data_IF_170177683067
#
_entry.id   IF_170177683067
#
_cell.length_a   1.000
_cell.length_b   1.000
_cell.length_c   1.000
_cell.angle_alpha   90.00
_cell.angle_beta   90.00
_cell.angle_gamma   90.00
#
_symmetry.space_group_name_H-M   'P 1'
#
loop_
_entity.id
_entity.type
_entity.pdbx_description
1 polymer ?
#
# COMPACT_ATOMS: atom_id res chain seq x y z
N UNK A 1 34.59 19.60 -28.15
CA UNK A 1 34.39 19.44 -26.42
C UNK A 1 32.89 18.85 -26.46
N UNK A 2 32.96 17.07 -26.21
CA UNK A 2 31.68 16.70 -26.12
C UNK A 2 31.31 17.12 -24.38
N UNK A 3 29.59 17.99 -24.74
CA UNK A 3 29.27 18.05 -23.45
C UNK A 3 28.01 17.16 -23.48
N UNK A 4 27.90 15.88 -22.51
CA UNK A 4 27.40 14.98 -22.51
C UNK A 4 26.77 15.67 -21.21
N UNK A 5 25.47 16.67 -21.28
CA UNK A 5 24.62 17.25 -20.73
C UNK A 5 23.86 16.11 -20.30
N UNK A 6 23.28 15.35 -18.63
CA UNK A 6 22.26 14.26 -18.58
C UNK A 6 21.60 15.57 -18.23
N UNK A 7 20.03 15.13 -18.98
CA UNK A 7 19.25 15.76 -18.38
C UNK A 7 18.16 14.86 -17.13
N UNK A 8 17.86 15.01 -15.83
CA UNK A 8 17.38 14.35 -15.30
C UNK A 8 15.20 15.23 -15.49
N UNK A 9 14.74 14.21 -16.00
CA UNK A 9 13.21 14.23 -16.32
C UNK A 9 12.71 13.90 -14.45
N UNK A 10 12.07 14.56 -13.70
CA UNK A 10 11.04 14.04 -12.46
C UNK A 10 9.47 13.62 -13.58
N UNK A 11 8.55 12.47 -13.15
CA UNK A 11 7.41 12.27 -13.45
C UNK A 11 6.90 12.37 -11.77
N UNK A 12 6.17 13.02 -11.95
CA UNK A 12 5.20 13.36 -10.79
C UNK A 12 4.07 12.75 -10.93
N UNK A 13 3.58 11.44 -9.36
CA UNK A 13 2.19 10.79 -9.88
C UNK A 13 1.00 12.04 -9.53
N UNK A 14 -0.06 11.45 -9.79
CA UNK A 14 -1.48 12.27 -9.98
C UNK A 14 -1.56 11.84 -8.55
N UNK A 15 -1.86 13.03 -7.42
CA UNK A 15 -2.39 12.40 -5.93
C UNK A 15 -4.07 12.75 -5.82
N UNK A 16 -4.12 13.68 -6.64
CA UNK A 16 -5.75 14.00 -7.25
C UNK A 16 -6.27 12.85 -7.66
N UNK A 17 -5.49 11.69 -8.64
CA UNK A 17 -6.56 10.60 -8.76
C UNK A 17 -5.84 9.08 -8.71
N UNK A 18 -5.98 8.96 -7.23
CA UNK A 18 -5.13 7.53 -6.62
C UNK A 18 -6.51 6.31 -7.14
N UNK A 19 -6.15 5.59 -7.11
CA UNK A 19 -6.38 3.97 -6.99
C UNK A 19 -6.01 3.48 -5.55
N UNK A 20 -6.52 2.49 -4.78
CA UNK A 20 -6.03 1.92 -4.08
C UNK A 20 -7.15 0.81 -4.09
N UNK A 21 -6.03 -0.59 -4.58
CA UNK A 21 -6.14 -2.06 -4.17
C UNK A 21 -5.61 -2.81 -2.84
N UNK A 22 -6.60 -3.42 -2.24
CA UNK A 22 -6.31 -4.38 -1.03
C UNK A 22 -5.94 -5.86 -1.51
N UNK A 23 -4.55 -6.47 -1.04
CA UNK A 23 -4.52 -7.90 -1.65
C UNK A 23 -4.23 -8.16 0.15
N UNK A 24 -4.61 -9.37 -0.01
CA UNK A 24 -4.50 -10.30 1.73
C UNK A 24 -3.71 -11.44 0.68
N UNK A 25 -2.42 -11.62 1.37
CA UNK A 25 -2.02 -12.86 1.29
C UNK A 25 -2.63 -14.51 1.66
N UNK A 26 -2.22 -15.11 1.12
CA UNK A 26 -2.79 -16.38 0.83
C UNK A 26 -3.66 -16.93 2.01
N UNK A 27 -5.45 -17.09 1.59
CA UNK A 27 -6.46 -16.20 2.07
C UNK A 27 -6.85 -17.49 3.39
N UNK A 28 -5.98 -18.69 3.83
CA UNK A 28 -6.31 -19.03 5.05
C UNK A 28 -5.61 -18.87 6.04
N UNK A 29 -5.90 -18.23 6.93
CA UNK A 29 -5.49 -17.88 8.58
C UNK A 29 -6.51 -19.08 9.14
N UNK A 30 -6.36 -20.27 9.79
CA UNK A 30 -6.77 -21.01 10.39
C UNK A 30 -6.97 -19.77 11.75
N UNK A 31 -8.03 -19.67 12.38
CA UNK A 31 -7.85 -18.55 14.06
C UNK A 31 -7.86 -20.22 14.91
N UNK A 32 -6.69 -20.20 15.00
CA UNK A 32 -5.86 -20.86 16.05
C UNK A 32 -5.08 -19.89 16.82
N UNK A 33 -4.99 -18.52 16.93
CA UNK A 33 -4.32 -17.71 17.65
C UNK A 33 -2.93 -17.64 17.77
N UNK A 34 -2.12 -18.23 16.08
CA UNK A 34 -0.98 -18.21 15.74
C UNK A 34 -0.78 -17.77 13.99
N UNK A 35 -1.77 -17.95 13.75
CA UNK A 35 -1.36 -17.28 12.34
C UNK A 35 -1.68 -15.99 12.34
N UNK A 36 -0.80 -15.40 10.82
CA UNK A 36 -0.91 -14.06 10.49
C UNK A 36 -0.95 -14.21 9.44
N UNK A 37 -1.55 -12.91 8.69
CA UNK A 37 -2.61 -12.89 7.29
C UNK A 37 -1.63 -11.26 7.22
N UNK A 38 -1.14 -11.35 5.89
CA UNK A 38 -0.22 -10.19 5.45
C UNK A 38 -1.34 -9.24 4.76
N UNK A 39 -2.00 -8.30 4.70
CA UNK A 39 -2.41 -7.46 4.48
C UNK A 39 -1.78 -6.37 3.29
N UNK A 40 -1.45 -6.29 2.26
CA UNK A 40 -1.03 -4.97 1.31
C UNK A 40 -1.74 -4.39 0.74
N UNK A 41 -1.29 -3.05 0.89
CA UNK A 41 -2.54 -2.45 0.25
C UNK A 41 -1.53 -1.19 -0.68
N UNK A 42 -1.84 -1.71 -2.18
CA UNK A 42 -1.08 -0.30 -3.12
C UNK A 42 -1.88 0.70 -3.71
N UNK A 43 -1.39 1.88 -3.57
CA UNK A 43 -1.67 2.85 -3.88
C UNK A 43 -0.92 3.90 -4.80
N UNK A 44 -2.00 3.85 -5.93
CA UNK A 44 -1.18 4.26 -7.72
C UNK A 44 -2.14 5.43 -7.96
N UNK A 45 -1.75 5.92 -9.02
CA UNK A 45 -2.63 6.90 -9.77
C UNK A 45 -3.50 6.29 -11.06
N UNK A 46 -4.40 6.85 -11.47
CA UNK A 46 -4.91 5.96 -12.96
C UNK A 46 -4.41 5.34 -13.58
N UNK A 47 -3.05 5.79 -13.74
CA UNK A 47 -2.33 5.50 -14.77
C UNK A 47 -0.86 4.22 -14.33
N UNK A 48 -1.57 4.35 -13.71
CA UNK A 48 -0.80 2.84 -12.33
C UNK A 48 0.71 3.35 -12.01
N UNK A 49 1.27 4.69 -12.15
CA UNK A 49 2.09 4.85 -11.36
C UNK A 49 2.12 4.84 -9.62
N UNK A 50 3.13 4.48 -8.62
CA UNK A 50 2.98 4.36 -7.30
C UNK A 50 2.89 5.42 -6.79
N UNK A 51 2.48 6.03 -5.68
CA UNK A 51 2.41 6.94 -4.82
C UNK A 51 2.87 6.68 -3.16
N UNK A 52 4.52 6.80 -2.64
CA UNK A 52 4.88 6.54 -2.11
C UNK A 52 4.79 8.13 -1.38
N UNK A 53 5.04 7.93 0.33
CA UNK A 53 4.72 7.93 1.40
C UNK A 53 2.93 8.56 1.56
N UNK A 54 2.57 8.16 0.96
CA UNK A 54 0.73 8.07 1.44
C UNK A 54 0.55 7.48 3.13
N UNK A 55 -0.41 7.84 3.64
CA UNK A 55 -1.31 7.27 5.11
C UNK A 55 -2.19 6.58 4.84
N UNK A 56 -2.24 5.30 4.84
CA UNK A 56 -2.79 4.01 4.39
C UNK A 56 -3.49 3.81 5.97
N UNK A 57 -4.53 3.71 6.03
CA UNK A 57 -5.49 3.84 7.18
C UNK A 57 -6.55 2.05 7.53
N UNK A 58 -5.95 0.98 8.05
CA UNK A 58 -6.87 -0.18 7.91
C UNK A 58 -7.70 -0.13 9.42
N UNK A 59 -8.50 -0.43 8.95
CA UNK A 59 -9.96 -0.70 9.96
C UNK A 59 -10.47 -2.27 9.65
N UNK A 60 -10.55 -2.71 11.07
CA UNK A 60 -11.34 -3.69 11.40
C UNK A 60 -12.98 -3.71 11.06
N UNK A 61 -13.50 -4.35 10.15
CA UNK A 61 -15.26 -4.19 10.28
C UNK A 61 -15.82 -4.47 11.52
N UNK A 62 -16.99 -3.84 11.57
CA UNK A 62 -17.11 -3.96 13.29
C UNK A 62 -18.19 -5.34 13.37
N UNK A 63 -18.68 -5.84 12.18
CA UNK A 63 -19.44 -7.32 11.91
C UNK A 63 -18.73 -8.32 11.77
N UNK A 64 -16.85 -7.98 12.05
CA UNK A 64 -16.26 -9.20 12.29
C UNK A 64 -16.28 -9.60 13.54
N UNK A 65 -16.54 -11.36 13.89
CA UNK A 65 -16.38 -11.85 14.71
C UNK A 65 -15.11 -12.90 14.90
N UNK A 66 -15.06 -12.69 16.33
CA UNK A 66 -13.28 -12.86 16.79
C UNK A 66 -12.37 -11.89 17.45
N UNK A 67 -11.29 -12.03 17.63
CA UNK A 67 -10.13 -11.69 18.21
C UNK A 67 -9.08 -11.16 17.03
N UNK A 68 -9.10 -10.42 16.99
CA UNK A 68 -8.62 -10.08 15.57
C UNK A 68 -7.61 -8.37 15.81
N UNK A 69 -6.68 -8.66 15.98
CA UNK A 69 -5.42 -7.57 16.60
C UNK A 69 -4.95 -7.06 14.90
N UNK A 70 -4.74 -5.61 14.51
CA UNK A 70 -3.90 -5.27 13.58
C UNK A 70 -2.56 -4.96 14.24
N UNK A 71 -1.46 -5.52 13.55
CA UNK A 71 0.14 -4.81 13.80
C UNK A 71 0.27 -3.74 13.85
N UNK A 72 -0.55 -2.29 13.19
CA UNK A 72 -0.87 -1.40 13.07
C UNK A 72 -2.08 -0.63 12.40
N UNK A 73 -2.43 0.47 12.69
CA UNK A 73 -3.48 0.74 12.22
C UNK A 73 -3.27 2.00 10.85
N UNK A 74 -2.51 2.28 10.99
CA UNK A 74 -1.64 3.00 9.97
C UNK A 74 -0.34 2.96 9.31
N UNK A 75 -0.38 2.87 8.04
CA UNK A 75 1.22 2.53 7.43
C UNK A 75 1.15 3.45 6.41
N UNK A 76 2.32 3.68 6.23
CA UNK A 76 2.79 4.55 4.78
C UNK A 76 3.35 4.34 4.18
N UNK A 77 2.97 4.22 2.81
CA UNK A 77 3.18 3.71 0.80
C UNK A 77 4.31 3.98 1.08
N UNK A 78 5.67 2.58 0.93
CA UNK A 78 6.44 2.49 0.59
C UNK A 78 7.12 2.79 -1.03
N UNK A 79 8.40 3.25 -1.60
CA UNK A 79 8.61 3.53 -3.06
C UNK A 79 8.35 3.11 -3.94
N UNK A 80 6.96 1.53 -4.38
CA UNK A 80 6.24 1.19 -4.96
C UNK A 80 4.98 1.54 -4.81
N UNK A 81 4.39 2.28 -3.74
CA UNK A 81 3.17 2.68 -3.48
C UNK A 81 2.19 1.50 -2.04
N UNK A 82 3.25 0.73 -2.00
CA UNK A 82 2.82 -0.60 -1.50
C UNK A 82 2.69 -0.07 0.37
N UNK A 83 1.52 -0.24 1.04
CA UNK A 83 1.79 -0.38 3.00
C UNK A 83 1.52 -1.73 3.35
#
# INVERSE_FOLDING_TARGET
KNIHQSVTITVVPNREQSVMTLNAGSGSAIANNTNTVILTASVKDVYGHPLPDEDVKFTLPASMTGNFTLSSETVRTDANGDA
#
